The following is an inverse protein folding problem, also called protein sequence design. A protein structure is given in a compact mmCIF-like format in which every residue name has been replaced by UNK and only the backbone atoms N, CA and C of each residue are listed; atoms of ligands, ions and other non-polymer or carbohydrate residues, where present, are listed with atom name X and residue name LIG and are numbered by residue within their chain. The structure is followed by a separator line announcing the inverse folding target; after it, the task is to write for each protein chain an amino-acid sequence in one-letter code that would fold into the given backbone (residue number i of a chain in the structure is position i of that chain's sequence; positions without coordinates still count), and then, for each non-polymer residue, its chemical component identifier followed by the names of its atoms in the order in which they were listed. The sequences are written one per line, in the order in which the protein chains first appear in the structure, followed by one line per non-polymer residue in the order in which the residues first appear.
data_IF_651503153046
#
_entry.id   IF_651503153046
#
_cell.length_a   1.000
_cell.length_b   1.000
_cell.length_c   1.000
_cell.angle_alpha   90.00
_cell.angle_beta   90.00
_cell.angle_gamma   90.00
#
_symmetry.space_group_name_H-M   'P 1'
#
loop_
_entity.id
_entity.type
_entity.pdbx_description
1 polymer ?
#
# COMPACT_ATOMS: atom_id res chain seq x y z
N UNK A 1 16.44 -39.63 12.63
CA UNK A 1 15.83 -38.79 13.48
C UNK A 1 14.97 -37.38 12.96
N UNK A 2 14.02 -37.18 13.64
CA UNK A 2 13.39 -36.20 13.37
C UNK A 2 14.07 -34.69 13.05
N UNK A 3 14.38 -34.46 11.60
CA UNK A 3 14.72 -32.70 12.00
C UNK A 3 13.54 -31.73 11.75
N UNK A 4 14.07 -30.82 12.67
CA UNK A 4 12.94 -29.62 12.60
C UNK A 4 13.14 -28.34 12.11
N UNK A 5 12.67 -27.97 11.12
CA UNK A 5 13.06 -26.38 11.02
C UNK A 5 12.68 -25.24 11.69
N UNK A 6 13.50 -24.30 11.66
CA UNK A 6 13.11 -22.97 12.25
C UNK A 6 13.83 -21.67 11.68
N UNK A 7 13.00 -20.57 12.43
CA UNK A 7 14.13 -19.30 11.93
C UNK A 7 14.38 -19.03 12.77
N UNK A 8 16.25 -18.54 12.93
CA UNK A 8 16.84 -17.45 14.13
C UNK A 8 15.71 -16.59 14.40
N UNK A 9 15.89 -16.11 15.19
CA UNK A 9 15.08 -14.58 15.55
C UNK A 9 15.70 -13.54 16.24
N UNK A 10 17.01 -13.46 15.31
CA UNK A 10 18.17 -12.59 15.96
C UNK A 10 19.01 -12.35 14.39
N UNK A 11 19.37 -13.14 13.25
CA UNK A 11 19.57 -13.09 11.66
C UNK A 11 18.39 -13.67 10.92
N UNK A 12 17.26 -14.22 11.23
CA UNK A 12 16.41 -14.42 10.25
C UNK A 12 16.53 -15.90 9.21
N UNK A 13 18.16 -16.38 9.18
CA UNK A 13 18.25 -17.90 8.55
C UNK A 13 17.26 -19.00 9.42
N UNK A 14 17.23 -19.72 8.32
CA UNK A 14 16.64 -20.80 8.52
C UNK A 14 17.70 -22.17 9.22
N UNK A 15 17.12 -22.72 9.94
CA UNK A 15 18.20 -23.71 11.23
C UNK A 15 17.43 -24.89 10.97
N UNK A 16 18.17 -25.97 10.91
CA UNK A 16 17.57 -27.36 10.77
C UNK A 16 18.25 -28.01 12.59
N UNK A 17 17.22 -27.85 13.48
CA UNK A 17 17.90 -28.65 14.91
C UNK A 17 17.43 -30.21 14.92
N UNK A 18 17.73 -31.29 15.43
CA UNK A 18 17.46 -32.19 16.30
C UNK A 18 16.15 -31.75 17.37
N UNK A 19 14.83 -32.94 16.91
CA UNK A 19 13.77 -32.58 17.71
C UNK A 19 14.17 -33.11 19.22
N UNK A 20 15.27 -33.60 19.60
CA UNK A 20 15.48 -33.63 21.02
C UNK A 20 16.30 -31.99 21.61
N UNK A 21 16.15 -31.33 20.75
CA UNK A 21 16.90 -29.97 21.60
C UNK A 21 16.17 -29.24 21.39
N UNK A 22 14.47 -28.98 21.17
CA UNK A 22 13.42 -28.45 21.79
C UNK A 22 13.47 -27.56 23.19
N UNK A 23 13.22 -26.40 23.59
CA UNK A 23 13.55 -25.91 24.68
C UNK A 23 14.67 -25.46 25.09
N UNK A 24 15.71 -26.14 24.70
CA UNK A 24 17.30 -26.34 24.84
C UNK A 24 17.99 -24.72 24.22
N UNK A 25 18.92 -24.16 25.19
CA UNK A 25 19.62 -22.90 24.52
C UNK A 25 21.06 -23.35 23.47
N UNK A 26 20.84 -23.35 21.85
CA UNK A 26 21.59 -23.36 21.23
C UNK A 26 22.36 -22.34 20.49
N UNK A 27 23.24 -21.96 20.47
CA UNK A 27 24.49 -21.20 19.29
C UNK A 27 23.75 -21.35 18.10
N UNK A 28 23.46 -19.96 17.24
CA UNK A 28 23.11 -20.31 16.10
C UNK A 28 24.42 -20.20 14.84
N UNK A 29 24.22 -21.16 14.40
CA UNK A 29 25.76 -21.61 13.00
C UNK A 29 25.72 -20.57 12.14
N UNK A 30 24.80 -19.44 12.40
CA UNK A 30 25.01 -18.27 10.90
C UNK A 30 25.31 -17.06 11.88
N UNK A 31 24.85 -16.81 13.21
CA UNK A 31 25.23 -15.33 13.95
C UNK A 31 25.65 -15.51 15.37
N UNK A 32 25.93 -17.10 15.61
CA UNK A 32 27.10 -17.40 17.20
C UNK A 32 26.48 -16.65 18.21
N UNK A 33 24.94 -16.78 18.08
CA UNK A 33 24.11 -15.89 19.22
C UNK A 33 23.34 -16.83 19.71
N UNK A 34 23.30 -17.25 21.25
CA UNK A 34 22.39 -17.90 21.79
C UNK A 34 21.20 -17.84 21.61
N UNK A 35 19.92 -18.84 21.01
CA UNK A 35 18.58 -19.05 20.79
C UNK A 35 18.32 -20.53 21.68
N UNK A 36 16.98 -20.30 21.90
CA UNK A 36 16.28 -21.11 22.89
C UNK A 36 15.16 -21.78 20.96
N UNK A 37 15.82 -23.88 21.19
CA UNK A 37 14.62 -24.18 20.20
C UNK A 37 13.24 -23.96 20.26
N UNK A 38 12.24 -23.73 19.85
CA UNK A 38 10.68 -23.95 20.25
C UNK A 38 10.11 -25.04 20.13
N UNK A 39 9.81 -25.65 21.25
CA UNK A 39 8.44 -26.59 22.04
C UNK A 39 6.79 -26.22 21.26
N UNK A 40 6.88 -27.32 20.63
CA UNK A 40 5.21 -27.73 20.24
C UNK A 40 4.70 -27.84 21.72
N UNK A 41 3.84 -26.90 22.23
CA UNK A 41 2.48 -27.96 23.01
C UNK A 41 1.94 -28.61 22.81
N UNK A 42 2.09 -29.95 22.88
CA UNK A 42 0.55 -30.72 22.32
C UNK A 42 -0.90 -30.78 22.43
N UNK A 43 -1.48 -30.18 21.36
CA UNK A 43 -2.42 -30.14 21.50
C UNK A 43 -3.33 -31.69 22.19
N UNK A 44 -3.98 -31.60 23.38
CA UNK A 44 -4.50 -32.73 24.24
C UNK A 44 -5.95 -32.82 24.13
N UNK A 45 -6.42 -33.43 22.87
CA UNK A 45 -8.18 -33.40 22.66
C UNK A 45 -9.10 -34.29 23.54
N UNK A 46 -8.69 -34.81 24.89
CA UNK A 46 -9.38 -35.56 25.66
C UNK A 46 -9.59 -35.62 26.64
N UNK A 47 -9.77 -33.85 27.97
CA UNK A 47 -9.98 -33.67 28.84
C UNK A 47 -11.06 -32.56 28.85
N UNK A 48 -12.79 -33.09 28.55
CA UNK A 48 -13.78 -32.47 28.44
C UNK A 48 -14.34 -32.98 30.05
N UNK A 49 -14.17 -32.36 31.06
CA UNK A 49 -14.13 -32.73 32.21
C UNK A 49 -15.49 -31.31 32.94
N UNK A 50 -15.97 -31.83 33.30
CA UNK A 50 -17.15 -30.87 34.60
C UNK A 50 -16.95 -30.35 35.33
N UNK A 51 -17.22 -29.09 35.23
CA UNK A 51 -17.23 -28.05 36.69
C UNK A 51 -17.99 -28.68 37.59
N UNK A 52 -17.34 -29.58 38.28
CA UNK A 52 -17.48 -29.51 39.79
C UNK A 52 -18.16 -28.39 40.59
N UNK A 53 -19.02 -27.97 40.87
CA UNK A 53 -20.18 -27.26 41.34
C UNK A 53 -19.19 -26.56 43.17
N UNK A 54 -18.50 -25.26 42.88
CA UNK A 54 -17.46 -24.89 44.03
C UNK A 54 -18.29 -24.27 44.48
N UNK A 55 -19.16 -24.63 46.12
CA UNK A 55 -19.63 -24.17 46.93
C UNK A 55 -19.15 -23.07 47.31
N UNK A 56 -19.34 -21.87 47.19
CA UNK A 56 -18.95 -20.35 47.49
C UNK A 56 -19.61 -20.34 49.18
N UNK A 57 -18.53 -20.51 50.36
CA UNK A 57 -19.15 -20.05 51.71
C UNK A 57 -18.88 -18.90 51.79
N UNK A 58 -19.56 -17.89 51.25
CA UNK A 58 -19.96 -15.87 51.79
C UNK A 58 -21.30 -15.69 51.23
N UNK A 59 -21.80 -14.92 51.94
CA UNK A 59 -23.48 -14.63 51.77
C UNK A 59 -22.83 -13.50 50.18
N UNK A 60 -23.95 -13.91 49.27
CA UNK A 60 -23.60 -13.02 48.83
C UNK A 60 -24.51 -11.67 48.69
N UNK A 61 -24.03 -10.42 49.09
CA UNK A 61 -24.90 -9.32 49.22
C UNK A 61 -25.19 -8.67 47.34
N UNK A 62 -26.25 -8.61 47.70
CA UNK A 62 -27.59 -8.44 46.61
C UNK A 62 -27.13 -7.84 44.83
N UNK A 63 -27.84 -9.10 44.38
CA UNK A 63 -28.31 -9.18 43.03
C UNK A 63 -29.29 -8.03 42.85
N UNK A 64 -28.38 -6.46 42.39
CA UNK A 64 -29.40 -5.77 41.86
C UNK A 64 -29.55 -6.15 40.80
N UNK A 65 -31.06 -6.25 40.51
CA UNK A 65 -31.86 -6.21 39.25
C UNK A 65 -31.24 -5.49 38.37
N UNK A 66 -31.29 -5.67 36.94
CA UNK A 66 -30.70 -4.36 36.01
C UNK A 66 -31.55 -4.10 35.39
N UNK A 67 -32.22 -2.85 34.89
CA UNK A 67 -33.84 -2.69 34.06
C UNK A 67 -32.77 -2.14 33.06
N UNK A 68 -34.23 -2.57 32.15
CA UNK A 68 -33.49 -2.68 30.38
C UNK A 68 -33.65 -1.07 29.86
N UNK A 69 -32.25 -1.31 29.73
CA UNK A 69 -31.68 0.11 29.29
C UNK A 69 -29.98 0.61 29.87
N UNK A 70 -29.59 -0.49 30.92
CA UNK A 70 -28.62 -0.21 32.38
C UNK A 70 -28.03 -1.48 31.95
N UNK A 71 -26.47 -0.59 31.48
CA UNK A 71 -25.39 -2.02 31.77
C UNK A 71 -24.28 -1.75 33.19
N UNK A 72 -23.74 -2.95 33.76
CA UNK A 72 -23.21 -2.85 34.54
C UNK A 72 -21.26 -2.18 34.20
N UNK A 73 -20.80 -1.10 35.26
CA UNK A 73 -19.97 -0.76 34.93
C UNK A 73 -18.50 -1.79 34.79
N UNK A 74 -17.46 -1.90 33.89
CA UNK A 74 -16.71 -2.90 34.64
C UNK A 74 -15.66 -2.96 35.51
N UNK A 75 -15.31 -1.56 35.87
CA UNK A 75 -14.57 -1.49 36.71
C UNK A 75 -14.84 -1.19 38.21
N UNK A 76 -16.42 -1.01 38.36
CA UNK A 76 -17.12 -0.87 39.61
C UNK A 76 -18.04 -1.69 39.89
N UNK A 77 -18.86 -2.42 39.04
CA UNK A 77 -20.01 -3.00 39.50
C UNK A 77 -20.99 -2.15 39.33
N UNK A 78 -21.16 -0.76 38.94
CA UNK A 78 -22.09 -0.10 39.76
C UNK A 78 -23.11 0.00 38.16
N UNK A 79 -24.28 -0.30 38.47
CA UNK A 79 -25.31 0.17 37.63
C UNK A 79 -25.66 1.55 36.77
N UNK A 80 -25.29 1.32 35.63
CA UNK A 80 -24.90 2.70 34.71
C UNK A 80 -26.10 2.95 33.39
N UNK A 81 -26.03 3.84 32.91
CA UNK A 81 -27.13 4.02 31.05
C UNK A 81 -25.90 2.97 30.06
N UNK A 82 -26.95 2.18 29.32
CA UNK A 82 -26.59 1.29 28.44
C UNK A 82 -25.40 2.11 27.29
N UNK A 83 -25.61 3.73 27.06
CA UNK A 83 -24.79 4.74 26.45
C UNK A 83 -24.06 5.44 26.90
N UNK A 84 -23.99 5.01 28.00
CA UNK A 84 -22.95 5.72 29.56
C UNK A 84 -21.27 5.13 28.19
N UNK A 85 -20.48 6.64 28.26
CA UNK A 85 -19.01 6.38 27.90
C UNK A 85 -18.21 6.72 29.17
N UNK A 86 -18.83 7.61 30.37
CA UNK A 86 -18.20 7.24 31.21
C UNK A 86 -18.89 7.22 32.17
N UNK A 87 -18.32 6.36 33.68
CA UNK A 87 -18.90 5.71 35.12
C UNK A 87 -19.02 6.87 35.79
N UNK A 88 -20.21 7.79 35.96
CA UNK A 88 -20.47 8.26 37.08
C UNK A 88 -19.88 8.29 38.79
N UNK A 89 -19.87 6.61 39.20
CA UNK A 89 -19.52 6.50 40.55
C UNK A 89 -17.99 6.46 40.55
N UNK A 90 -17.28 5.56 39.64
CA UNK A 90 -15.84 5.57 39.44
C UNK A 90 -15.53 6.59 39.12
N UNK A 91 -15.73 7.17 38.10
CA UNK A 91 -15.00 7.80 37.18
C UNK A 91 -13.84 7.52 35.93
N UNK A 92 -14.06 6.40 35.45
CA UNK A 92 -13.47 6.04 34.29
C UNK A 92 -14.05 6.22 33.66
N UNK A 93 -13.30 6.42 32.04
CA UNK A 93 -13.84 6.43 30.97
C UNK A 93 -14.32 4.75 30.28
N UNK A 94 -15.38 4.41 29.72
CA UNK A 94 -16.04 3.06 29.36
C UNK A 94 -15.79 2.70 27.42
N UNK A 95 -14.48 3.60 27.81
CA UNK A 95 -14.12 3.84 25.73
C UNK A 95 -14.51 2.37 25.18
N UNK A 96 -15.79 2.11 24.38
CA UNK A 96 -15.94 1.20 23.72
C UNK A 96 -14.73 0.86 22.93
N UNK A 97 -14.82 -0.67 22.28
CA UNK A 97 -13.97 -1.04 21.30
C UNK A 97 -13.29 -0.21 20.29
N UNK A 98 -12.41 0.45 19.81
CA UNK A 98 -12.34 1.34 18.64
C UNK A 98 -11.86 0.16 17.54
N UNK A 99 -12.81 0.46 16.52
CA UNK A 99 -12.44 -0.59 15.11
C UNK A 99 -11.29 0.06 14.74
N UNK A 100 -10.34 -0.62 13.94
CA UNK A 100 -9.14 0.10 13.99
C UNK A 100 -9.39 0.22 12.07
N UNK A 101 -9.18 0.96 11.25
CA UNK A 101 -9.23 1.03 9.98
C UNK A 101 -7.98 1.13 9.43
N UNK A 102 -7.25 0.03 8.80
CA UNK A 102 -6.37 0.26 7.93
C UNK A 102 -5.48 -0.04 6.39
N UNK A 103 -5.46 -0.21 5.58
CA UNK A 103 -4.55 -0.64 4.53
C UNK A 103 -4.19 -1.80 4.74
N UNK A 104 -4.01 -3.08 3.73
CA UNK A 104 -3.64 -4.44 3.66
C UNK A 104 -2.12 -4.11 3.35
N UNK A 105 -1.10 -4.66 3.63
CA UNK A 105 -0.21 -3.93 2.82
C UNK A 105 0.57 -4.77 1.86
N UNK A 106 -0.09 -6.03 1.55
CA UNK A 106 -0.52 -6.98 0.51
C UNK A 106 -1.37 -6.98 -0.64
N UNK A 107 -2.83 -6.31 -0.04
CA UNK A 107 -4.04 -6.65 -1.34
C UNK A 107 -4.18 -4.60 -1.71
N UNK A 108 -3.83 -4.01 -0.52
CA UNK A 108 -4.57 -2.49 -0.22
C UNK A 108 -5.91 -2.16 -0.50
N UNK A 109 -6.63 -3.39 0.44
CA UNK A 109 -7.82 -3.50 0.64
C UNK A 109 -8.04 -2.71 1.89
N UNK A 110 -9.42 -2.23 2.24
CA UNK A 110 -9.26 -1.35 3.70
C UNK A 110 -9.89 -2.56 4.69
N UNK A 111 -9.10 -2.66 5.98
CA UNK A 111 -9.56 -4.07 6.47
C UNK A 111 -9.78 -3.34 8.22
N UNK A 112 -10.96 -3.47 8.30
CA UNK A 112 -11.90 -3.15 9.57
C UNK A 112 -11.22 -4.35 10.72
N UNK A 113 -10.49 -3.90 11.43
CA UNK A 113 -9.45 -5.14 12.64
C UNK A 113 -10.06 -4.65 14.03
N UNK A 114 -10.99 -5.11 15.25
CA UNK A 114 -10.96 -5.24 15.98
C UNK A 114 -9.70 -5.29 17.02
N UNK A 115 -9.30 -3.78 17.69
CA UNK A 115 -7.87 -3.86 18.77
C UNK A 115 -8.23 -4.98 19.79
N UNK A 116 -7.72 -6.13 19.32
CA UNK A 116 -7.32 -6.95 20.39
C UNK A 116 -5.94 -7.35 20.35
N UNK A 117 -5.26 -6.77 21.41
CA UNK A 117 -3.84 -6.55 21.91
C UNK A 117 -2.96 -7.39 21.77
N UNK A 118 -3.79 -8.71 21.69
CA UNK A 118 -3.41 -10.31 21.82
C UNK A 118 -3.48 -11.31 20.86
N UNK A 119 -4.38 -10.96 19.64
CA UNK A 119 -4.47 -11.31 18.36
C UNK A 119 -3.77 -11.75 17.05
N UNK A 120 -2.94 -12.14 16.47
CA UNK A 120 -2.53 -11.94 15.30
C UNK A 120 -3.75 -11.94 14.14
N UNK A 121 -3.80 -10.51 13.64
CA UNK A 121 -4.21 -10.22 12.94
C UNK A 121 -4.09 -11.16 11.12
N UNK A 122 -5.05 -10.96 10.66
CA UNK A 122 -5.42 -11.99 9.16
C UNK A 122 -5.93 -11.15 7.96
N UNK A 123 -5.39 -10.50 6.90
CA UNK A 123 -6.29 -10.57 6.06
C UNK A 123 -7.45 -10.81 5.78
N UNK A 124 -8.90 -10.59 5.78
CA UNK A 124 -9.63 -11.62 5.30
C UNK A 124 -10.18 -10.99 3.83
N UNK A 125 -9.60 -10.65 3.08
CA UNK A 125 -9.61 -10.45 1.70
C UNK A 125 -8.10 -11.66 0.51
N UNK A 126 -7.10 -11.11 1.49
CA UNK A 126 -5.75 -11.91 0.70
C UNK A 126 -4.97 -13.10 1.95
N UNK A 127 -5.67 -13.57 3.03
CA UNK A 127 -5.26 -14.69 4.16
C UNK A 127 -3.91 -14.16 4.82
N UNK A 128 -3.16 -13.11 4.10
CA UNK A 128 -1.90 -12.40 4.69
C UNK A 128 -1.36 -12.03 6.24
N UNK A 129 -0.59 -12.55 7.08
CA UNK A 129 -0.64 -11.83 8.34
C UNK A 129 -0.47 -10.35 8.85
N UNK A 130 -1.33 -9.55 9.09
CA UNK A 130 -1.28 -8.22 9.48
C UNK A 130 -0.34 -8.24 10.67
N UNK A 131 0.93 -7.02 10.46
CA UNK A 131 1.88 -6.62 11.39
C UNK A 131 1.15 -5.00 12.11
N UNK A 132 0.03 -5.28 12.94
CA UNK A 132 -0.22 -4.64 13.24
C UNK A 132 0.53 -4.09 14.45
N UNK A 133 1.70 -2.90 14.02
CA UNK A 133 2.68 -2.29 15.52
C UNK A 133 2.17 -1.78 16.40
N UNK A 134 1.80 -1.74 17.82
CA UNK A 134 1.47 -0.93 18.52
C UNK A 134 1.74 0.34 18.51
N UNK A 135 1.06 0.90 18.15
CA UNK A 135 1.71 2.76 17.76
C UNK A 135 0.37 3.70 18.69
N UNK A 136 0.81 3.44 20.03
CA UNK A 136 0.24 4.38 21.43
C UNK A 136 1.18 4.48 22.43
N UNK A 137 1.65 5.11 22.28
CA UNK A 137 2.38 5.35 24.09
C UNK A 137 1.17 6.10 25.23
N UNK A 138 1.38 5.32 26.35
CA UNK A 138 0.13 5.51 26.96
C UNK A 138 0.01 6.61 27.84
N UNK A 139 0.49 7.84 27.34
CA UNK A 139 0.65 8.64 27.99
C UNK A 139 0.57 10.17 27.07
N UNK A 140 -0.83 10.62 27.39
CA UNK A 140 -0.92 12.44 26.99
C UNK A 140 -2.37 12.43 27.22
N UNK A 141 -2.15 13.24 28.67
CA UNK A 141 -3.43 14.08 28.81
C UNK A 141 -4.10 15.28 28.14
N UNK A 142 -4.92 15.56 28.09
CA UNK A 142 -5.87 16.70 27.40
C UNK A 142 -5.30 17.68 27.31
N UNK A 143 -4.49 17.98 25.48
CA UNK A 143 -4.96 19.65 24.90
C UNK A 143 -5.49 19.69 24.17
N UNK A 144 -6.61 20.15 23.84
CA UNK A 144 -7.33 20.57 22.86
C UNK A 144 -6.73 20.70 21.54
N UNK A 145 -7.92 20.27 20.42
CA UNK A 145 -7.14 20.46 19.06
C UNK A 145 -6.20 19.50 18.31
N UNK A 146 -6.12 18.26 18.62
CA UNK A 146 -5.47 17.65 17.41
C UNK A 146 -5.94 17.12 16.45
N UNK A 147 -5.36 17.97 15.62
CA UNK A 147 -5.72 17.88 14.09
C UNK A 147 -5.06 16.42 14.28
N UNK A 148 -6.12 15.28 13.46
CA UNK A 148 -5.40 14.00 12.92
C UNK A 148 -4.05 14.14 12.13
N UNK A 149 -3.31 14.56 12.19
CA UNK A 149 -1.83 14.36 11.47
C UNK A 149 -2.39 12.91 11.10
N UNK A 150 -2.07 13.00 9.44
CA UNK A 150 -2.53 11.64 8.93
C UNK A 150 -1.20 11.03 9.40
N UNK A 151 -1.65 9.93 9.83
CA UNK A 151 -0.25 8.75 10.24
C UNK A 151 0.86 8.81 9.10
N UNK A 152 1.90 9.07 9.22
CA UNK A 152 3.13 9.21 8.11
C UNK A 152 2.86 7.75 8.00
N UNK A 153 2.39 7.05 6.64
CA UNK A 153 3.05 6.05 6.37
C UNK A 153 4.63 6.21 5.98
N UNK A 154 5.68 5.85 6.84
CA UNK A 154 6.75 5.24 6.17
C UNK A 154 6.64 4.79 4.49
N UNK A 155 7.81 5.16 4.59
CA UNK A 155 7.66 5.53 2.41
C UNK A 155 7.65 3.86 2.00
N UNK A 156 6.61 3.03 1.88
CA UNK A 156 6.59 1.90 0.94
C UNK A 156 7.60 1.36 0.39
N UNK A 157 8.45 0.39 0.87
CA UNK A 157 9.83 0.04 -0.13
C UNK A 157 8.80 -0.59 -1.12
N UNK A 158 8.23 0.51 -1.80
CA UNK A 158 7.39 -0.60 -3.28
C UNK A 158 8.45 -0.86 -4.37
N UNK A 159 8.75 -1.83 -4.87
CA UNK A 159 9.03 -2.25 -6.14
C UNK A 159 8.97 -1.07 -7.37
N UNK A 160 9.87 -1.64 -8.20
CA UNK A 160 9.39 -0.35 -9.78
C UNK A 160 7.79 -1.11 -10.47
N UNK A 161 7.94 -2.05 -10.04
CA UNK A 161 7.00 -3.10 -10.91
C UNK A 161 5.57 -2.29 -10.19
N UNK A 162 5.61 -2.32 -8.58
CA UNK A 162 5.05 -2.43 -7.52
C UNK A 162 4.39 -0.71 -8.08
N UNK A 163 4.77 0.22 -8.47
CA UNK A 163 4.82 1.33 -9.01
C UNK A 163 4.22 1.57 -10.03
N UNK A 164 4.38 0.84 -11.25
CA UNK A 164 3.86 0.79 -12.09
C UNK A 164 1.97 0.28 -11.83
N UNK A 165 2.12 -0.78 -11.33
CA UNK A 165 0.25 -1.32 -11.14
C UNK A 165 -0.27 -0.34 -10.44
N UNK A 166 0.45 0.19 -9.93
CA UNK A 166 -0.37 1.34 -8.76
C UNK A 166 -0.40 2.42 -9.58
N UNK A 167 0.66 2.79 -10.37
CA UNK A 167 -0.19 3.90 -11.72
C UNK A 167 -1.59 3.37 -12.39
N UNK A 168 -1.33 2.50 -13.19
CA UNK A 168 -2.41 1.98 -13.94
C UNK A 168 -3.76 1.36 -13.33
N UNK A 169 -3.70 1.11 -11.68
CA UNK A 169 -4.87 0.13 -10.90
C UNK A 169 -5.52 1.94 -10.42
N UNK A 170 -4.57 2.16 -9.18
CA UNK A 170 -4.92 2.70 -7.58
C UNK A 170 -5.05 4.21 -8.12
N UNK A 171 -3.94 4.82 -8.98
CA UNK A 171 -3.43 5.96 -9.07
C UNK A 171 -3.96 6.72 -10.77
N UNK A 172 -4.65 5.74 -11.28
CA UNK A 172 -4.50 5.99 -12.75
C UNK A 172 -5.48 7.46 -13.21
N UNK A 173 -6.42 8.43 -12.64
CA UNK A 173 -6.43 9.13 -12.64
C UNK A 173 -6.60 10.14 -11.76
N UNK A 174 -5.64 10.08 -10.93
CA UNK A 174 -4.79 11.12 -9.87
C UNK A 174 -3.56 11.96 -10.14
N UNK A 175 -3.63 12.90 -10.33
CA UNK A 175 -3.33 14.13 -10.88
C UNK A 175 -2.74 14.90 -9.85
N UNK A 176 -3.20 14.69 -8.77
CA UNK A 176 -3.17 15.74 -7.23
C UNK A 176 -1.98 15.69 -6.27
N UNK A 177 -1.79 14.52 -6.24
CA UNK A 177 -0.79 14.15 -5.04
C UNK A 177 1.11 14.19 -6.05
N UNK A 178 1.72 13.66 -5.02
CA UNK A 178 3.68 13.68 -5.41
C UNK A 178 3.72 12.58 -5.77
N UNK A 179 4.57 12.28 -6.96
CA UNK A 179 5.19 11.00 -7.21
C UNK A 179 6.94 11.12 -7.10
N UNK A 180 7.48 10.52 -6.35
CA UNK A 180 8.88 10.53 -6.01
C UNK A 180 9.23 9.67 -7.05
N UNK A 181 10.31 9.67 -7.81
CA UNK A 181 11.73 9.13 -8.81
C UNK A 181 11.53 8.09 -8.99
N UNK A 182 11.40 6.78 -7.72
CA UNK A 182 10.77 5.90 -8.04
C UNK A 182 9.69 5.54 -8.88
N UNK A 183 8.81 5.92 -8.59
CA UNK A 183 7.24 6.18 -8.73
C UNK A 183 7.64 6.52 -10.08
N UNK A 184 7.92 7.39 -10.91
CA UNK A 184 7.73 8.08 -12.13
C UNK A 184 8.55 7.00 -13.47
N UNK A 185 10.02 6.67 -12.87
CA UNK A 185 10.43 6.39 -13.13
C UNK A 185 10.42 4.61 -13.77
N UNK A 186 10.17 4.15 -13.04
CA UNK A 186 9.49 2.63 -12.66
C UNK A 186 8.18 3.02 -13.54
N UNK A 187 7.60 3.76 -13.20
CA UNK A 187 5.83 4.01 -14.72
C UNK A 187 6.43 3.93 -15.63
N UNK A 188 7.32 5.18 -16.19
CA UNK A 188 7.63 5.39 -17.03
C UNK A 188 8.54 3.98 -18.27
N UNK A 189 9.33 3.15 -17.21
CA UNK A 189 10.16 1.88 -17.78
C UNK A 189 9.01 0.91 -18.22
N UNK A 190 8.39 0.99 -17.39
CA UNK A 190 6.60 -0.46 -17.66
C UNK A 190 6.00 -0.02 -18.52
N UNK A 191 5.61 1.40 -19.01
CA UNK A 191 4.73 1.51 -19.93
C UNK A 191 5.59 1.55 -21.42
N UNK A 192 6.91 2.01 -21.02
CA UNK A 192 7.62 2.07 -22.53
C UNK A 192 7.54 0.52 -23.00
N UNK A 193 8.16 -0.10 -21.99
CA UNK A 193 8.40 -2.12 -22.37
C UNK A 193 6.92 -2.23 -22.92
N UNK A 194 5.93 -1.97 -21.80
CA UNK A 194 4.95 -2.67 -22.60
C UNK A 194 4.03 -2.43 -24.06
N UNK A 195 4.35 -0.94 -24.25
CA UNK A 195 4.83 -0.19 -25.13
C UNK A 195 5.05 -0.70 -26.37
N UNK A 196 6.38 -1.53 -26.52
CA UNK A 196 6.83 -1.72 -27.22
C UNK A 196 6.73 -3.14 -27.78
N UNK A 197 6.30 -4.09 -26.62
CA UNK A 197 5.54 -5.33 -26.53
C UNK A 197 4.37 -5.25 -27.38
N UNK A 198 3.16 -3.99 -27.23
CA UNK A 198 2.32 -4.12 -27.91
C UNK A 198 2.15 -3.94 -29.76
N UNK A 199 3.91 -3.77 -30.34
CA UNK A 199 3.87 -3.80 -31.54
C UNK A 199 4.42 -4.61 -32.14
N UNK A 200 4.43 -5.75 -31.56
CA UNK A 200 5.53 -7.12 -31.80
C UNK A 200 4.63 -7.78 -32.98
N UNK A 201 2.80 -7.68 -33.25
CA UNK A 201 2.33 -8.16 -34.49
C UNK A 201 2.21 -7.61 -35.13
N UNK A 202 2.55 -6.45 -35.22
CA UNK A 202 2.63 -5.55 -36.49
C UNK A 202 3.85 -5.70 -37.03
N UNK A 203 5.26 -5.62 -36.35
CA UNK A 203 6.27 -5.65 -36.52
C UNK A 203 6.86 -7.46 -37.49
N UNK A 204 6.01 -8.03 -36.65
CA UNK A 204 6.12 -9.55 -37.31
C UNK A 204 5.48 -9.31 -39.20
N UNK A 205 4.05 -9.00 -38.73
CA UNK A 205 2.82 -8.64 -39.77
C UNK A 205 4.00 -7.92 -40.76
N UNK A 206 4.60 -6.75 -40.93
CA UNK A 206 4.96 -6.17 -42.06
C UNK A 206 6.54 -7.18 -42.32
N UNK A 207 7.00 -7.87 -41.63
CA UNK A 207 7.80 -8.75 -41.61
C UNK A 207 8.08 -10.07 -42.85
N UNK A 208 6.57 -10.43 -42.33
CA UNK A 208 6.19 -11.53 -43.06
C UNK A 208 4.99 -11.10 -44.53
N UNK A 209 5.01 -10.10 -44.53
CA UNK A 209 4.11 -9.39 -45.63
C UNK A 209 2.32 -10.15 -45.21
N UNK A 210 2.04 -10.16 -43.81
CA UNK A 210 0.95 -10.52 -43.89
C UNK A 210 -0.23 -9.27 -43.00
N UNK A 211 -1.22 -9.07 -43.92
CA UNK A 211 -1.93 -7.68 -43.98
C UNK A 211 -2.64 -7.98 -42.60
N UNK A 212 -2.99 -9.36 -42.00
CA UNK A 212 -3.68 -9.84 -40.83
C UNK A 212 -3.28 -9.65 -39.28
N UNK A 213 -1.94 -9.86 -39.56
CA UNK A 213 -1.33 -9.80 -38.42
C UNK A 213 -0.42 -8.25 -38.10
N UNK A 214 -0.49 -7.47 -39.45
CA UNK A 214 -0.43 -5.81 -39.34
C UNK A 214 -1.93 -5.20 -38.67
N UNK A 215 -2.79 -5.36 -39.38
CA UNK A 215 -4.01 -5.09 -38.77
C UNK A 215 -4.30 -4.83 -37.50
N UNK A 216 -4.11 -6.36 -36.99
CA UNK A 216 -3.87 -6.79 -35.38
C UNK A 216 -3.12 -6.17 -34.65
N UNK A 217 -1.91 -5.97 -35.34
CA UNK A 217 -1.10 -5.40 -34.28
C UNK A 217 -1.63 -3.35 -34.11
N UNK A 218 -1.40 -3.63 -34.93
CA UNK A 218 -2.11 -1.66 -35.11
C UNK A 218 -3.43 -1.32 -34.41
N UNK A 219 -4.56 -2.31 -34.05
CA UNK A 219 -5.50 -2.43 -33.18
C UNK A 219 -4.90 -2.47 -31.84
N UNK A 220 -4.11 -3.40 -31.52
CA UNK A 220 -4.01 -3.82 -30.46
C UNK A 220 -2.76 -2.70 -30.09
N UNK A 221 -2.04 -1.75 -30.70
CA UNK A 221 -1.55 -0.75 -30.59
C UNK A 221 -1.63 0.48 -29.81
N UNK A 222 -3.18 0.33 -30.88
CA UNK A 222 -4.01 1.52 -30.88
C UNK A 222 -4.97 2.24 -29.23
N UNK A 223 -5.28 0.80 -29.00
CA UNK A 223 -6.07 0.65 -27.88
C UNK A 223 -4.77 0.66 -26.97
N UNK A 224 -4.01 0.01 -26.40
CA UNK A 224 -3.03 0.17 -25.64
C UNK A 224 -2.47 1.81 -25.81
N UNK A 225 -2.01 2.58 -26.67
CA UNK A 225 -1.65 3.65 -26.50
C UNK A 225 -2.72 4.55 -25.82
N UNK A 226 -3.84 4.25 -26.38
CA UNK A 226 -5.28 5.43 -25.49
C UNK A 226 -5.35 5.19 -24.14
N UNK A 227 -4.84 3.28 -23.92
CA UNK A 227 -5.21 3.21 -22.44
C UNK A 227 -4.12 3.75 -21.37
N UNK A 228 -2.89 4.08 -21.73
CA UNK A 228 -2.28 4.61 -21.15
C UNK A 228 -1.39 6.15 -21.26
N UNK A 229 -2.13 6.84 -22.36
CA UNK A 229 -2.11 8.23 -22.03
C UNK A 229 -2.19 8.76 -21.01
N UNK A 230 -3.44 8.49 -20.28
CA UNK A 230 -4.22 8.65 -18.60
C UNK A 230 -2.98 8.71 -17.86
N UNK A 231 -2.30 7.24 -17.59
CA UNK A 231 -1.93 7.30 -16.25
C UNK A 231 -0.28 7.88 -16.74
N UNK A 232 0.15 8.11 -17.96
CA UNK A 232 1.32 8.89 -18.40
C UNK A 232 1.53 10.29 -17.40
N UNK A 233 0.28 11.01 -18.43
CA UNK A 233 0.26 12.30 -17.79
C UNK A 233 -0.22 12.67 -16.10
N UNK A 234 -1.18 11.72 -15.78
CA UNK A 234 -0.83 11.48 -13.98
C UNK A 234 0.27 11.61 -13.90
N UNK A 235 0.96 10.78 -13.62
CA UNK A 235 2.21 10.31 -12.90
C UNK A 235 3.57 12.01 -13.65
N UNK A 236 3.50 11.87 -14.72
CA UNK A 236 4.04 13.28 -14.96
C UNK A 236 3.27 14.68 -14.10
N UNK A 237 1.95 14.82 -13.93
CA UNK A 237 1.85 16.07 -13.17
C UNK A 237 2.21 15.75 -11.93
N UNK A 238 2.22 14.71 -11.27
CA UNK A 238 2.44 14.43 -9.76
C UNK A 238 3.88 14.48 -9.74
N UNK A 239 4.70 14.20 -10.51
CA UNK A 239 6.44 14.41 -10.64
C UNK A 239 6.69 15.56 -10.32
N UNK A 240 5.87 16.82 -11.17
CA UNK A 240 6.23 17.77 -11.29
C UNK A 240 5.60 18.66 -10.14
N UNK A 241 4.42 18.17 -9.79
CA UNK A 241 3.82 18.62 -7.94
C UNK A 241 5.22 18.47 -7.02
N UNK A 242 5.22 17.43 -6.74
CA UNK A 242 7.04 17.06 -5.94
C UNK A 242 7.99 17.87 -6.54
N UNK A 243 8.32 18.46 -7.43
CA UNK A 243 9.45 19.77 -7.89
C UNK A 243 8.75 20.97 -7.44
N UNK A 244 7.76 21.23 -6.87
CA UNK A 244 6.70 22.35 -6.71
C UNK A 244 6.57 23.41 -7.82
N UNK A 245 6.24 22.22 -8.99
CA UNK A 245 5.76 23.11 -10.25
C UNK A 245 4.24 23.01 -10.39
N UNK A 246 3.44 23.70 -11.42
CA UNK A 246 1.88 23.54 -11.21
C UNK A 246 2.16 21.75 -12.41
N UNK A 247 1.54 20.78 -11.88
CA UNK A 247 1.58 19.70 -12.77
C UNK A 247 0.28 19.87 -13.58
N UNK A 248 -0.60 20.32 -12.92
CA UNK A 248 -1.78 20.25 -14.30
C UNK A 248 -1.66 20.98 -15.39
N UNK A 249 -0.63 22.36 -15.52
CA UNK A 249 -0.40 22.79 -16.58
C UNK A 249 0.41 22.15 -17.50
N UNK A 250 1.25 21.19 -16.77
CA UNK A 250 2.49 20.15 -17.30
C UNK A 250 1.62 19.24 -17.92
N UNK A 251 0.36 18.63 -17.32
CA UNK A 251 -0.01 17.55 -17.90
C UNK A 251 -0.93 18.02 -18.88
N UNK A 252 -1.31 19.32 -19.28
CA UNK A 252 -2.43 19.97 -20.26
C UNK A 252 -0.93 20.17 -21.68
N UNK A 253 -0.04 20.91 -21.14
CA UNK A 253 0.88 20.73 -22.31
C UNK A 253 1.28 20.04 -23.18
N UNK A 254 2.04 18.97 -22.26
CA UNK A 254 2.24 17.69 -22.38
C UNK A 254 1.17 16.98 -23.66
N UNK A 255 -0.12 16.67 -23.04
CA UNK A 255 -0.75 16.19 -23.74
C UNK A 255 -1.29 16.92 -25.65
N UNK A 256 -1.23 18.26 -25.30
CA UNK A 256 -0.94 19.00 -26.59
C UNK A 256 -0.28 18.48 -27.24
N UNK A 257 1.19 18.84 -27.07
CA UNK A 257 2.39 18.62 -27.64
C UNK A 257 2.52 16.77 -27.83
N UNK A 258 2.05 16.16 -27.52
CA UNK A 258 2.24 15.11 -27.69
C UNK A 258 0.39 14.76 -28.78
N UNK A 259 -0.30 15.46 -28.66
CA UNK A 259 -1.55 15.38 -30.09
C UNK A 259 -0.67 15.74 -31.27
N UNK A 260 -0.07 17.15 -30.93
CA UNK A 260 0.76 17.83 -32.27
C UNK A 260 1.34 16.76 -32.50
N UNK A 261 2.60 16.05 -32.07
CA UNK A 261 3.58 14.68 -32.80
C UNK A 261 2.55 13.92 -33.13
N UNK A 262 1.25 13.04 -32.79
CA UNK A 262 0.52 12.11 -33.66
C UNK A 262 -0.42 13.08 -35.11
N UNK A 263 -0.59 14.36 -34.69
CA UNK A 263 -1.10 15.05 -35.89
C UNK A 263 0.11 14.87 -37.03
N UNK A 264 1.18 15.32 -36.63
CA UNK A 264 2.38 15.35 -37.51
C UNK A 264 2.78 14.60 -38.72
N UNK A 265 2.62 13.22 -37.55
CA UNK A 265 3.16 12.07 -38.16
C UNK A 265 1.90 11.81 -39.33
N UNK A 266 1.04 11.87 -39.43
CA UNK A 266 -0.40 11.62 -39.85
C UNK A 266 -0.14 12.44 -41.37
N UNK A 267 0.28 14.09 -41.02
CA UNK A 267 0.50 15.09 -42.13
C UNK A 267 1.64 14.28 -42.76
N UNK A 268 2.48 13.71 -42.38
CA UNK A 268 3.88 13.34 -43.10
C UNK A 268 3.10 11.74 -43.91
N UNK A 269 2.61 11.18 -43.47
CA UNK A 269 1.89 9.79 -44.16
C UNK A 269 1.19 10.87 -45.40
N UNK A 270 0.69 11.81 -45.16
CA UNK A 270 -0.23 12.32 -46.48
C UNK A 270 0.61 12.88 -47.33
N UNK A 271 1.95 13.04 -47.32
CA UNK A 271 2.75 13.32 -48.63
C UNK A 271 2.56 14.73 -48.69
N UNK A 272 2.32 15.67 -48.00
CA UNK A 272 1.34 16.83 -48.18
C UNK A 272 3.28 18.23 -48.97
N UNK A 273 3.53 18.24 -50.12
CA UNK A 273 4.64 18.51 -51.12
C UNK A 273 5.78 19.95 -50.18
N UNK A 274 7.04 19.81 -49.77
CA UNK A 274 7.33 21.09 -48.99
C UNK A 274 6.91 22.07 -48.45
N UNK A 275 6.50 21.37 -47.16
CA UNK A 275 5.80 21.91 -46.13
C UNK A 275 7.07 22.30 -44.99
N UNK A 276 7.52 22.75 -44.21
CA UNK A 276 8.79 23.34 -43.29
C UNK A 276 8.11 22.90 -42.01
N UNK A 277 6.75 22.84 -41.62
CA UNK A 277 5.94 22.86 -40.64
C UNK A 277 6.11 21.44 -40.08
N UNK A 278 6.46 20.41 -40.70
CA UNK A 278 6.60 18.79 -39.97
C UNK A 278 8.05 19.05 -39.17
N UNK A 279 8.80 19.65 -39.94
CA UNK A 279 10.31 19.87 -39.16
C UNK A 279 10.13 20.57 -38.26
N UNK A 280 9.49 21.60 -38.01
CA UNK A 280 9.77 22.54 -36.86
C UNK A 280 8.86 21.54 -35.88
N UNK A 281 7.47 21.38 -35.93
CA UNK A 281 6.87 20.47 -35.48
C UNK A 281 7.54 18.91 -34.36
N UNK A 282 8.19 17.99 -35.21
CA UNK A 282 9.49 17.31 -34.94
C UNK A 282 10.45 17.90 -33.83
N UNK A 283 11.25 19.03 -34.50
CA UNK A 283 12.17 19.58 -33.26
C UNK A 283 11.37 20.18 -31.65
N UNK A 284 10.22 21.09 -31.82
CA UNK A 284 9.86 21.21 -30.37
C UNK A 284 9.10 19.83 -29.98
N UNK A 285 8.86 18.54 -30.39
CA UNK A 285 8.90 17.31 -29.68
C UNK A 285 10.16 17.16 -29.28
N UNK A 286 10.66 17.22 -30.06
CA UNK A 286 12.19 16.55 -29.36
C UNK A 286 12.77 17.57 -28.24
N UNK A 287 12.45 18.86 -27.91
CA UNK A 287 12.58 19.58 -27.04
C UNK A 287 12.09 19.23 -25.86
N UNK A 288 10.48 18.86 -26.23
CA UNK A 288 9.98 18.72 -25.10
C UNK A 288 10.18 17.42 -24.12
N UNK A 289 10.70 16.39 -24.94
CA UNK A 289 10.91 14.99 -24.81
C UNK A 289 12.76 15.48 -23.58
N UNK A 290 13.47 16.15 -23.58
CA UNK A 290 14.49 16.34 -23.33
C UNK A 290 13.80 17.34 -21.71
N UNK A 291 12.79 18.03 -21.83
CA UNK A 291 12.12 19.22 -20.57
C UNK A 291 11.62 17.87 -19.86
N UNK A 292 10.80 16.64 -20.57
CA UNK A 292 10.15 15.82 -19.43
C UNK A 292 11.17 14.80 -18.83
N UNK A 293 12.88 14.63 -19.29
CA UNK A 293 13.54 13.28 -19.04
C UNK A 293 14.12 14.82 -17.39
N UNK A 294 14.54 15.80 -17.64
CA UNK A 294 14.61 17.00 -17.02
C UNK A 294 13.95 16.96 -15.57
N UNK A 295 12.54 17.00 -16.12
CA UNK A 295 11.64 17.01 -15.00
C UNK A 295 11.99 15.76 -13.80
N UNK A 296 12.29 14.65 -14.89
CA UNK A 296 12.44 13.21 -14.21
C UNK A 296 13.30 13.15 -13.66
N UNK A 297 14.60 13.68 -13.32
CA UNK A 297 15.53 13.91 -13.37
C UNK A 297 16.02 14.64 -11.90
N UNK A 298 15.15 16.00 -11.88
CA UNK A 298 15.12 16.82 -10.45
C UNK A 298 15.19 16.47 -9.81
N UNK A 299 15.76 16.62 -8.39
CA UNK A 299 15.11 16.32 -7.13
C UNK A 299 13.73 16.92 -6.78
N UNK A 300 12.87 16.30 -5.82
CA UNK A 300 11.67 16.84 -5.15
C UNK A 300 12.42 17.93 -4.41
N UNK A 301 11.22 18.73 -3.93
CA UNK A 301 11.12 19.75 -2.68
C UNK A 301 10.78 18.92 -1.49
N UNK A 302 12.11 19.26 -1.09
CA UNK A 302 11.82 18.74 0.79
C UNK A 302 10.90 18.94 1.73
N UNK A 303 10.60 18.29 2.26
CA UNK A 303 9.12 18.48 3.34
C UNK A 303 7.66 18.62 2.39
N UNK A 304 7.07 19.38 3.82
CA UNK A 304 5.41 19.30 3.00
C UNK A 304 5.64 20.79 2.17
N UNK A 305 4.64 20.40 0.91
CA UNK A 305 4.20 21.54 -0.34
C UNK A 305 2.85 21.56 -0.49
N UNK A 306 2.50 22.63 -1.10
CA UNK A 306 0.94 22.58 -1.31
C UNK A 306 -0.09 21.55 -1.78
N UNK A 307 0.58 20.36 -2.20
CA UNK A 307 0.06 19.44 -2.89
C UNK A 307 0.28 17.67 -1.81
N UNK A 308 1.05 17.89 -0.82
CA UNK A 308 0.86 17.36 0.40
C UNK A 308 2.56 16.97 0.86
N UNK A 309 2.52 15.90 1.82
CA UNK A 309 3.59 15.69 2.15
C UNK A 309 4.55 15.17 1.57
N UNK A 310 6.19 14.80 1.94
CA UNK A 310 7.59 14.73 1.00
C UNK A 310 7.49 13.24 1.07
N UNK A 311 6.87 12.18 -0.37
CA UNK A 311 7.11 11.15 -0.51
C UNK A 311 8.31 10.16 0.22
N UNK A 312 9.31 10.92 0.36
CA UNK A 312 10.93 10.41 1.27
C UNK A 312 10.26 10.18 2.68
N UNK A 313 9.66 10.75 3.04
CA UNK A 313 9.54 10.86 4.71
C UNK A 313 8.34 9.38 5.11
#
# INVERSE_FOLDING_TARGET
MAEMKFYCPVCGKHIAADDSLRGVKVDCPHCNKEIIVPQTIPFDDKNSYELKEIRLSAPLKDVRTIKSGEKVCPFCGEAIKEEAIFCRFCKKDLIEQKKIKFICQYCAEEVEIEDNQDKEAFCPFCGQKLSVRNSFPQNIRETNSVKIQSINYSPLNLSLFQYFLQAVTKKYCNYKDRARRKEFWGTMLFLTFFGVLSRLFAIVGTATHDETLINLGAVITFLFSLATIVPQACVLSRRANDIGLNGFTLMVVSLCIGGLTILNSIITLCEIENNILPVFLTIVGYLWGIVFIVIGCIRGQEGENKYGADPLQ
#
